data_IF_810864062730
#
_entry.id   IF_810864062730
#
_cell.length_a   1.000
_cell.length_b   1.000
_cell.length_c   1.000
_cell.angle_alpha   90.00
_cell.angle_beta   90.00
_cell.angle_gamma   90.00
#
_symmetry.space_group_name_H-M   'P 1'
#
loop_
_entity.id
_entity.type
_entity.pdbx_description
1 polymer ?
#
# COMPACT_ATOMS: atom_id res chain seq x y z
N UNK A 1 -0.47 -9.89 4.01
CA UNK A 1 -2.33 -9.63 4.60
C UNK A 1 -1.45 -9.06 6.32
N UNK A 2 -2.57 -8.41 6.40
CA UNK A 2 -2.04 -7.28 8.29
C UNK A 2 -3.02 -7.96 9.26
N UNK A 3 -3.00 -7.66 10.70
CA UNK A 3 -3.95 -7.90 11.36
C UNK A 3 -3.78 -7.30 12.40
N UNK A 4 -4.71 -6.97 13.21
CA UNK A 4 -4.72 -6.07 14.51
C UNK A 4 -6.02 -6.00 15.45
N UNK A 5 -6.43 -6.37 16.83
CA UNK A 5 -7.21 -7.16 17.51
C UNK A 5 -8.41 -7.88 16.50
N UNK A 6 -9.51 -7.61 16.01
CA UNK A 6 -10.38 -8.23 15.45
C UNK A 6 -10.91 -7.79 14.16
N UNK A 7 -9.56 -7.22 13.51
CA UNK A 7 -9.47 -6.38 12.19
C UNK A 7 -8.32 -7.42 11.96
N UNK A 8 -8.91 -7.94 10.28
CA UNK A 8 -7.89 -8.49 8.91
C UNK A 8 -7.77 -7.93 7.82
N UNK A 9 -6.97 -7.66 7.45
CA UNK A 9 -6.41 -7.32 6.39
C UNK A 9 -5.95 -8.15 5.16
N UNK A 10 -6.35 -8.42 3.66
CA UNK A 10 -6.17 -9.68 2.88
C UNK A 10 -5.83 -9.01 1.84
N UNK A 11 -4.43 -9.21 1.24
CA UNK A 11 -4.32 -8.52 -0.01
C UNK A 11 -4.59 -9.49 -1.64
N UNK A 12 -5.16 -9.35 -2.71
CA UNK A 12 -5.30 -9.88 -3.64
C UNK A 12 -5.16 -8.90 -4.84
N UNK A 13 -3.39 -9.79 -5.07
CA UNK A 13 -2.90 -8.61 -5.99
C UNK A 13 -3.26 -9.01 -7.36
N UNK A 14 -4.12 -9.68 -7.49
CA UNK A 14 -4.78 -10.46 -9.18
C UNK A 14 -3.19 -11.87 -9.56
N UNK A 15 -3.56 -12.42 -10.55
CA UNK A 15 -2.92 -13.29 -11.14
C UNK A 15 -2.70 -12.12 -12.79
N UNK A 16 -1.36 -11.52 -12.41
CA UNK A 16 -1.20 -11.11 -13.48
C UNK A 16 -0.97 -11.65 -15.16
N UNK A 17 -1.84 -11.93 -15.88
CA UNK A 17 -3.05 -13.33 -16.66
C UNK A 17 -3.66 -11.86 -17.20
N UNK A 18 -4.89 -11.14 -16.22
CA UNK A 18 -5.80 -10.15 -16.25
C UNK A 18 -5.11 -9.24 -16.45
N UNK A 19 -4.43 -8.48 -17.51
CA UNK A 19 -4.23 -7.02 -17.92
C UNK A 19 -5.24 -5.90 -17.65
N UNK A 20 -6.30 -6.06 -16.55
CA UNK A 20 -6.90 -5.54 -16.24
C UNK A 20 -7.32 -5.45 -14.93
N UNK A 21 -6.51 -5.58 -13.57
CA UNK A 21 -6.91 -6.21 -11.97
C UNK A 21 -5.47 -5.43 -11.57
N UNK A 22 -5.93 -4.30 -10.89
CA UNK A 22 -5.24 -3.62 -10.99
C UNK A 22 -4.77 -3.82 -8.83
N UNK A 23 -5.69 -5.23 -8.44
CA UNK A 23 -5.48 -6.19 -7.21
C UNK A 23 -6.66 -5.07 -6.23
N UNK A 24 -7.07 -5.86 -5.38
CA UNK A 24 -8.11 -5.06 -4.13
C UNK A 24 -7.34 -6.00 -3.00
N UNK A 25 -7.47 -4.97 -1.85
CA UNK A 25 -7.66 -5.19 -0.23
C UNK A 25 -8.90 -5.81 0.11
N UNK A 26 -9.15 -6.90 1.07
CA UNK A 26 -10.78 -7.58 1.85
C UNK A 26 -9.82 -7.29 3.28
N UNK A 27 -11.12 -6.14 3.77
CA UNK A 27 -10.96 -6.08 5.35
C UNK A 27 -11.85 -7.29 6.03
N UNK A 28 -11.65 -7.86 6.85
CA UNK A 28 -12.81 -8.64 7.31
C UNK A 28 -12.41 -8.47 9.37
N UNK A 29 -13.83 -8.19 9.94
CA UNK A 29 -14.08 -8.23 11.02
C UNK A 29 -14.26 -9.38 11.82
N UNK A 30 -14.10 -9.69 13.12
CA UNK A 30 -14.38 -10.88 13.79
C UNK A 30 -15.27 -11.03 15.02
N UNK A 31 -15.98 -11.36 14.74
CA UNK A 31 -17.25 -12.01 16.34
C UNK A 31 -17.10 -12.79 16.52
N UNK A 32 -17.51 -13.08 17.46
CA UNK A 32 -17.78 -14.39 18.22
C UNK A 32 -16.72 -15.96 17.72
N UNK A 33 -16.14 -15.47 17.11
CA UNK A 33 -14.80 -16.21 16.47
C UNK A 33 -15.18 -16.53 14.89
N UNK A 34 -15.99 -15.82 14.28
CA UNK A 34 -16.21 -16.02 13.16
C UNK A 34 -15.97 -14.43 12.07
N UNK A 35 -15.15 -15.02 11.22
CA UNK A 35 -14.79 -13.87 10.52
C UNK A 35 -15.67 -13.32 8.88
N UNK A 36 -15.72 -12.34 8.87
CA UNK A 36 -16.73 -11.82 8.29
C UNK A 36 -16.24 -10.43 7.32
N UNK A 37 -16.17 -10.55 5.99
CA UNK A 37 -15.78 -9.60 5.11
C UNK A 37 -16.60 -8.24 5.36
N UNK A 38 -16.51 -7.03 5.63
CA UNK A 38 -16.87 -6.15 5.75
C UNK A 38 -16.51 -4.51 4.84
N UNK A 39 -15.42 -5.07 4.28
CA UNK A 39 -15.00 -4.06 3.15
C UNK A 39 -14.05 -5.02 1.86
N UNK A 40 -14.63 -4.00 0.54
CA UNK A 40 -13.05 -3.91 -0.61
C UNK A 40 -12.03 -2.96 -0.79
N UNK A 41 -11.54 -2.85 -0.65
CA UNK A 41 -10.87 -1.77 -0.54
C UNK A 41 -10.01 -2.14 -2.37
N UNK A 42 -9.72 -0.68 -2.79
CA UNK A 42 -9.31 -0.76 -4.38
C UNK A 42 -8.12 0.90 -3.76
N UNK A 43 -7.20 1.30 -5.11
CA UNK A 43 -6.66 1.78 -5.31
C UNK A 43 -7.49 3.81 -5.89
N UNK A 44 -7.37 4.42 -5.46
CA UNK A 44 -8.61 5.73 -6.27
C UNK A 44 -7.79 6.14 -7.57
N UNK A 45 -6.96 5.62 -8.72
CA UNK A 45 -6.65 5.47 -9.98
C UNK A 45 -6.32 4.19 -10.05
N UNK A 46 -7.08 3.31 -10.14
CA UNK A 46 -6.96 1.96 -10.73
C UNK A 46 -5.87 1.81 -12.01
N UNK A 47 -4.57 1.11 -11.56
CA UNK A 47 -3.78 0.56 -13.44
C UNK A 47 -3.92 -0.15 -13.41
N UNK A 48 -3.57 -1.38 -14.78
CA UNK A 48 -3.76 -2.41 -14.31
C UNK A 48 -1.97 -2.56 -14.18
N UNK A 49 -2.03 -3.62 -13.55
CA UNK A 49 -0.86 -4.05 -12.56
C UNK A 49 -0.08 -3.58 -11.51
N UNK A 50 -0.52 -2.72 -11.54
CA UNK A 50 -0.02 -1.63 -10.08
C UNK A 50 0.12 -3.01 -8.85
N UNK A 51 -0.50 -3.41 -8.85
CA UNK A 51 -0.91 -4.56 -7.54
C UNK A 51 -1.09 -4.56 -6.34
N UNK A 52 -2.26 -3.54 -5.88
CA UNK A 52 -2.86 -3.10 -4.87
C UNK A 52 -2.49 -3.77 -3.61
N UNK A 53 -2.74 -3.43 -2.68
CA UNK A 53 -2.57 -5.17 -1.64
C UNK A 53 -1.26 -5.91 -1.49
N UNK A 54 -0.25 -5.00 -2.66
CA UNK A 54 1.14 -6.25 -2.67
C UNK A 54 1.66 -6.48 -1.05
N UNK A 55 1.69 -5.19 -0.56
CA UNK A 55 2.37 -5.17 1.46
C UNK A 55 1.01 -4.29 2.08
N UNK A 56 0.99 -5.17 3.17
CA UNK A 56 -0.19 -4.74 3.98
C UNK A 56 0.41 -4.45 5.47
N UNK A 57 0.89 -3.24 6.71
CA UNK A 57 0.56 -3.06 7.53
C UNK A 57 -0.84 -2.52 7.92
N UNK A 58 -0.76 -2.96 9.46
CA UNK A 58 -2.39 -2.41 9.98
C UNK A 58 -2.02 -2.46 11.48
N UNK A 59 -2.54 -1.20 11.59
CA UNK A 59 -2.53 -0.33 13.15
C UNK A 59 -3.74 0.32 14.00
N UNK A 60 -3.98 -0.20 14.90
CA UNK A 60 -5.78 0.26 15.17
C UNK A 60 -6.73 0.94 14.07
N UNK A 61 -7.15 1.84 13.58
CA UNK A 61 -8.16 2.22 12.35
C UNK A 61 -7.16 2.91 11.50
N UNK A 62 -6.05 2.36 10.91
CA UNK A 62 -5.04 2.68 10.14
C UNK A 62 -4.61 1.59 9.40
N UNK A 63 -4.86 1.16 8.00
CA UNK A 63 -4.35 0.32 6.68
C UNK A 63 -3.61 0.96 6.43
N UNK A 64 -2.35 0.62 5.87
CA UNK A 64 -1.36 0.66 4.90
C UNK A 64 -1.24 -0.31 4.20
N UNK A 65 -1.28 0.11 2.39
CA UNK A 65 -1.50 -0.71 1.40
C UNK A 65 -0.34 -0.35 0.33
N UNK A 66 0.40 -1.10 -0.02
CA UNK A 66 1.41 -1.28 -1.16
C UNK A 66 1.30 -1.39 -2.39
N UNK A 67 1.48 -0.16 -3.45
CA UNK A 67 1.18 -0.64 -5.21
C UNK A 67 2.46 -0.27 -5.49
N UNK A 68 3.48 -1.65 -5.78
CA UNK A 68 4.84 -1.40 -5.83
C UNK A 68 4.66 -1.14 -7.98
N UNK A 69 3.69 -1.44 -8.12
CA UNK A 69 4.08 -1.38 -10.09
C UNK A 69 3.09 0.58 -10.21
N UNK A 70 2.90 1.12 -9.22
CA UNK A 70 2.13 2.26 -9.51
C UNK A 70 2.90 2.90 -10.42
N UNK A 71 1.90 3.65 -11.22
CA UNK A 71 2.77 4.79 -12.50
C UNK A 71 2.12 6.15 -11.86
N UNK A 72 1.47 5.96 -10.74
CA UNK A 72 1.40 7.47 -10.62
C UNK A 72 2.06 8.54 -10.95
N UNK A 73 1.76 10.01 -10.92
CA UNK A 73 2.57 11.15 -11.52
C UNK A 73 3.61 10.86 -12.88
N UNK A 74 2.86 9.60 -13.83
CA UNK A 74 3.68 9.15 -14.94
C UNK A 74 4.36 9.00 -14.85
N UNK A 75 5.13 8.40 -13.69
CA UNK A 75 6.87 7.87 -13.77
C UNK A 75 6.32 6.11 -13.12
N UNK A 76 6.97 5.65 -14.69
CA UNK A 76 7.10 4.10 -14.41
C UNK A 76 7.08 3.29 -13.33
N UNK A 77 6.41 2.52 -12.98
CA UNK A 77 6.99 1.65 -11.60
C UNK A 77 7.44 2.25 -11.14
N UNK A 78 7.27 3.52 -10.38
CA UNK A 78 7.99 4.40 -9.20
C UNK A 78 6.92 3.84 -7.83
N UNK A 79 6.11 3.15 -7.92
CA UNK A 79 5.44 2.55 -6.66
C UNK A 79 4.80 4.02 -5.73
N UNK A 80 3.80 2.97 -5.27
CA UNK A 80 2.80 4.26 -3.99
C UNK A 80 2.39 3.19 -2.75
N UNK A 81 2.21 4.46 -1.47
CA UNK A 81 1.77 3.63 -0.16
C UNK A 81 0.00 3.98 -0.08
N UNK A 82 -0.89 3.41 -0.21
CA UNK A 82 -2.14 4.24 0.14
C UNK A 82 -2.26 4.07 1.66
N UNK A 83 -3.22 5.27 2.46
CA UNK A 83 -3.52 4.90 3.57
C UNK A 83 -4.95 5.30 4.00
N UNK A 84 -5.38 4.16 3.90
CA UNK A 84 -7.06 3.82 4.67
C UNK A 84 -6.96 4.53 6.25
N UNK A 85 -8.41 5.23 6.33
CA UNK A 85 -8.72 4.79 8.03
C UNK A 85 -10.23 4.63 7.93
N UNK A 86 -10.17 3.49 8.62
CA UNK A 86 -12.03 3.04 9.05
C UNK A 86 -11.62 2.14 10.33
N UNK A 87 -13.09 1.77 10.92
CA UNK A 87 -13.29 1.14 12.03
C UNK A 87 -14.14 0.23 11.55
N UNK A 88 -13.53 -0.71 10.75
CA UNK A 88 -14.29 -2.01 10.03
C UNK A 88 -15.05 -2.42 9.30
N UNK A 89 -15.97 -1.30 9.39
CA UNK A 89 -17.22 -1.29 8.97
C UNK A 89 -17.55 -0.17 7.68
N UNK A 90 -16.21 0.85 7.60
CA UNK A 90 -16.13 2.12 7.10
C UNK A 90 -14.93 1.98 6.72
N UNK A 91 -14.04 2.14 5.77
CA UNK A 91 -12.72 2.54 5.22
C UNK A 91 -12.63 3.74 4.28
N UNK A 92 -12.08 4.60 4.43
CA UNK A 92 -12.04 5.78 3.52
C UNK A 92 -10.38 6.02 3.19
N UNK A 93 -10.28 6.52 1.89
CA UNK A 93 -8.83 6.87 1.44
C UNK A 93 -8.32 8.32 2.27
N UNK A 94 -7.54 8.23 3.22
CA UNK A 94 -7.02 9.54 3.39
C UNK A 94 -5.99 9.84 2.49
N UNK A 95 -4.86 8.57 2.54
CA UNK A 95 -3.74 9.56 1.33
C UNK A 95 -3.33 8.43 0.70
N UNK A 96 -2.31 8.84 -0.52
CA UNK A 96 -1.76 8.58 -1.46
C UNK A 96 -0.45 8.96 -1.02
N UNK A 97 0.61 7.97 -0.72
CA UNK A 97 1.83 8.55 -0.45
C UNK A 97 3.21 7.80 -1.27
N UNK A 98 3.63 9.07 -2.11
CA UNK A 98 4.79 8.64 -3.03
C UNK A 98 6.46 9.33 -2.49
N UNK A 99 7.34 8.65 -3.55
CA UNK A 99 8.28 9.38 -3.28
C UNK A 99 8.59 10.44 -3.59
N UNK A 100 9.33 11.65 -2.92
CA UNK A 100 9.23 12.87 -3.04
C UNK A 100 10.09 12.90 -4.51
N UNK A 101 11.73 12.13 -4.50
CA UNK A 101 12.43 11.86 -5.22
C UNK A 101 12.17 10.38 -5.99
N UNK A 102 10.97 10.30 -6.36
CA UNK A 102 10.47 8.88 -7.38
C UNK A 102 10.96 9.01 -8.61
N UNK A 103 12.25 8.04 -9.06
CA UNK A 103 12.45 7.33 -10.30
C UNK A 103 11.77 5.99 -10.82
N UNK A 104 11.44 6.10 -12.02
CA UNK A 104 11.26 4.80 -12.54
C UNK A 104 11.73 3.51 -12.36
N UNK A 105 10.91 2.44 -11.84
CA UNK A 105 11.26 1.23 -11.24
C UNK A 105 11.87 1.36 -9.95
N UNK A 106 11.64 2.48 -9.00
CA UNK A 106 12.10 2.57 -7.41
C UNK A 106 10.63 1.85 -6.71
N UNK A 107 9.90 0.99 -6.70
CA UNK A 107 9.05 0.67 -6.40
C UNK A 107 8.39 0.52 -5.12
N UNK A 108 8.36 1.41 -4.54
CA UNK A 108 7.81 2.15 -3.58
C UNK A 108 6.69 1.43 -3.08
N UNK A 109 6.31 0.77 -1.95
CA UNK A 109 5.31 -0.03 -1.31
C UNK A 109 5.39 -1.50 -1.32
N UNK A 110 6.64 -2.13 -2.08
CA UNK A 110 7.11 -3.36 -2.06
C UNK A 110 7.18 -3.74 -0.49
N UNK A 111 7.65 -2.61 0.45
CA UNK A 111 7.15 -3.73 1.99
C UNK A 111 6.71 -1.84 2.71
N UNK A 112 5.64 -2.41 3.18
CA UNK A 112 5.57 -1.54 4.33
C UNK A 112 5.34 -1.49 5.55
N UNK A 113 5.46 -0.79 6.62
CA UNK A 113 5.75 -1.08 8.03
C UNK A 113 4.95 -0.11 8.80
N UNK A 114 4.01 -0.04 9.73
CA UNK A 114 2.88 1.04 10.09
C UNK A 114 3.25 0.79 11.52
N UNK A 115 3.45 2.01 12.55
CA UNK A 115 3.67 2.38 13.67
C UNK A 115 2.68 3.29 14.48
N UNK A 116 1.78 3.09 14.86
CA UNK A 116 1.40 4.69 14.96
C UNK A 116 1.03 5.45 13.68
N UNK A 117 1.72 6.55 14.14
CA UNK A 117 2.06 7.98 13.38
C UNK A 117 2.98 7.58 12.32
N UNK A 118 3.43 6.54 12.29
CA UNK A 118 4.64 6.70 11.54
C UNK A 118 5.04 5.22 10.46
N UNK A 119 5.00 5.41 9.30
CA UNK A 119 4.37 4.77 8.11
C UNK A 119 6.62 4.34 7.92
N UNK A 120 6.57 3.10 7.09
CA UNK A 120 8.37 2.93 6.62
C UNK A 120 7.35 2.37 5.39
N UNK A 121 8.42 2.37 4.08
CA UNK A 121 7.86 1.94 2.47
C UNK A 121 9.59 1.91 2.11
N UNK A 122 9.58 0.73 2.28
CA UNK A 122 11.16 0.29 0.98
C UNK A 122 10.42 0.10 -0.32
N UNK A 123 11.60 0.67 -0.99
CA UNK A 123 11.43 1.13 -2.23
C UNK A 123 12.80 0.26 -2.93
N UNK A 124 12.68 -1.14 -3.41
CA UNK A 124 14.34 -2.06 -3.43
C UNK A 124 14.65 -1.68 -4.64
N UNK A 125 14.29 -0.85 -5.60
CA UNK A 125 14.47 -0.69 -7.05
C UNK A 125 14.77 -1.74 -7.73
N UNK A 126 14.82 -1.56 -9.50
CA UNK A 126 14.66 -2.79 -10.18
C UNK A 126 16.03 -3.01 -10.27
N UNK A 127 16.80 -4.16 -9.77
CA UNK A 127 17.83 -4.53 -10.10
C UNK A 127 18.71 -4.81 -11.28
N UNK A 128 17.96 -4.89 -12.28
CA UNK A 128 17.93 -5.11 -13.61
C UNK A 128 18.14 -3.57 -14.45
N UNK A 129 18.02 -2.50 -14.15
CA UNK A 129 18.44 -1.41 -14.72
C UNK A 129 19.56 -1.29 -15.26
N UNK A 130 20.06 -0.93 -16.40
CA UNK A 130 21.19 -0.39 -17.07
C UNK A 130 21.24 1.12 -16.65
N UNK A 131 22.18 1.52 -16.66
CA UNK A 131 23.29 0.70 -15.64
C UNK A 131 22.93 0.46 -13.95
N UNK A 132 23.14 -0.18 -13.35
CA UNK A 132 22.76 -1.34 -11.94
C UNK A 132 22.33 0.65 -10.89
N UNK A 133 21.55 0.44 -10.54
CA UNK A 133 21.31 1.73 -10.01
C UNK A 133 20.87 1.26 -8.41
N UNK A 134 21.66 1.87 -7.01
CA UNK A 134 20.97 1.88 -5.92
C UNK A 134 21.36 0.46 -5.09
N UNK A 135 21.03 1.08 -3.63
CA UNK A 135 20.91 -0.37 -2.87
C UNK A 135 20.02 -0.75 -2.41
N UNK A 136 18.67 0.38 -2.83
CA UNK A 136 17.48 0.38 -2.77
C UNK A 136 17.57 1.12 -1.63
N UNK A 137 15.94 2.05 -1.57
CA UNK A 137 15.55 3.02 -0.32
C UNK A 137 14.33 2.64 0.48
N UNK A 138 14.43 3.51 1.90
CA UNK A 138 13.73 3.14 2.24
C UNK A 138 13.28 5.30 2.77
N UNK A 139 11.60 5.27 2.97
CA UNK A 139 10.89 6.11 2.44
C UNK A 139 10.43 5.89 4.37
N UNK A 140 10.21 7.13 4.60
CA UNK A 140 9.47 7.68 6.22
C UNK A 140 8.85 8.45 6.40
N UNK A 141 7.50 8.19 6.47
CA UNK A 141 6.59 9.09 6.09
C UNK A 141 5.76 9.03 7.27
N UNK A 142 5.59 10.53 8.13
CA UNK A 142 4.77 10.91 9.42
C UNK A 142 3.76 11.63 9.42
N UNK A 143 2.69 11.00 9.87
CA UNK A 143 1.35 11.75 10.01
C UNK A 143 1.37 13.07 11.11
N UNK A 144 0.90 13.96 10.73
CA UNK A 144 0.75 14.79 11.48
C UNK A 144 -0.90 15.44 11.33
N UNK A 145 -1.68 15.08 12.42
CA UNK A 145 -3.08 15.06 12.13
C UNK A 145 -4.06 14.32 11.32
N UNK A 146 -4.12 14.81 9.97
CA UNK A 146 -4.72 14.09 9.15
C UNK A 146 -3.73 14.09 7.48
N UNK A 147 -2.87 14.41 8.09
CA UNK A 147 -1.85 14.36 6.31
C UNK A 147 -0.38 13.67 6.83
N UNK A 148 0.00 13.29 6.24
CA UNK A 148 1.29 12.19 5.43
C UNK A 148 2.38 13.40 5.06
N UNK A 149 3.87 12.92 5.63
CA UNK A 149 4.77 13.75 5.05
C UNK A 149 5.77 12.43 5.11
N UNK A 150 6.42 12.81 4.11
CA UNK A 150 7.42 12.23 3.76
C UNK A 150 9.01 12.92 5.02
N UNK A 151 9.65 12.67 5.69
CA UNK A 151 10.60 12.87 6.15
C UNK A 151 11.89 13.69 5.57
#
# INVERSE_FOLDING_TARGET
MAIDGETLAVGAIGTGQDYFDEGAVYVYARSGGTWTQQARLRSSQPGPGNAFGFSLALNNSVLAVGSPYDDDLFIIDAGAVYVFTGNGATWNLQDELTANDATSDDHLGWSVALNGDTLVAGAPQNPSRTPPVSAGTAYVFVRNGVVWGQQ
#
